data_IF_533914842671
#
_entry.id   IF_533914842671
#
_cell.length_a   1.000
_cell.length_b   1.000
_cell.length_c   1.000
_cell.angle_alpha   90.00
_cell.angle_beta   90.00
_cell.angle_gamma   90.00
#
_symmetry.space_group_name_H-M   'P 1'
#
loop_
_entity.id
_entity.type
_entity.pdbx_description
1 polymer ?
#
# COMPACT_ATOMS: atom_id res chain seq x y z
N UNK A 1 -13.23 22.42 -15.60
CA UNK A 1 -13.05 22.03 -17.29
C UNK A 1 -13.30 20.43 -17.51
N UNK A 2 -14.39 20.15 -17.75
CA UNK A 2 -15.20 18.59 -17.65
C UNK A 2 -14.17 17.89 -18.78
N UNK A 3 -13.62 16.74 -18.28
CA UNK A 3 -13.00 15.65 -18.80
C UNK A 3 -13.61 15.26 -20.06
N UNK A 4 -13.81 15.73 -21.33
CA UNK A 4 -13.92 14.85 -22.50
C UNK A 4 -13.61 13.36 -21.88
N UNK A 5 -15.01 12.59 -22.37
CA UNK A 5 -14.67 10.89 -21.98
C UNK A 5 -14.56 11.14 -23.34
N UNK A 6 -13.28 10.37 -23.82
CA UNK A 6 -12.52 9.41 -24.77
C UNK A 6 -13.46 8.46 -24.91
N UNK A 7 -14.52 8.91 -26.08
CA UNK A 7 -15.54 7.67 -26.46
C UNK A 7 -14.36 7.61 -27.63
N UNK A 8 -14.90 5.97 -27.72
CA UNK A 8 -13.66 5.28 -28.30
C UNK A 8 -14.74 5.42 -29.96
N UNK A 9 -13.83 5.60 -30.87
CA UNK A 9 -14.20 6.29 -32.32
C UNK A 9 -14.50 4.89 -33.16
N UNK A 10 -15.13 4.05 -33.17
CA UNK A 10 -15.11 2.42 -34.08
C UNK A 10 -16.57 2.80 -34.43
N UNK A 11 -16.35 3.06 -36.14
CA UNK A 11 -17.01 3.04 -36.95
C UNK A 11 -18.03 1.46 -37.24
N UNK A 12 -19.05 1.16 -38.11
CA UNK A 12 -19.53 -0.26 -38.10
C UNK A 12 -19.89 -0.21 -39.55
N UNK A 13 -19.40 -0.95 -40.13
CA UNK A 13 -19.87 -1.33 -41.56
C UNK A 13 -20.54 -2.67 -41.68
N UNK A 14 -21.75 -2.87 -42.49
CA UNK A 14 -21.94 -4.13 -42.95
C UNK A 14 -21.90 -3.79 -44.21
N UNK A 15 -20.91 -5.59 -44.77
CA UNK A 15 -20.91 -5.31 -46.28
C UNK A 15 -20.27 -4.01 -46.91
N UNK A 16 -19.84 -3.36 -46.60
CA UNK A 16 -19.29 -2.00 -46.40
C UNK A 16 -20.22 -0.74 -46.64
N UNK A 17 -21.42 -1.33 -46.12
CA UNK A 17 -22.23 -0.16 -46.14
C UNK A 17 -22.21 0.61 -44.64
N UNK A 18 -22.11 1.88 -44.27
CA UNK A 18 -21.86 2.38 -43.19
C UNK A 18 -23.14 1.99 -42.16
N UNK A 19 -23.23 1.67 -41.25
CA UNK A 19 -24.51 0.85 -40.49
C UNK A 19 -24.13 2.52 -38.89
N UNK A 20 -22.96 2.47 -38.30
CA UNK A 20 -23.19 3.69 -36.72
C UNK A 20 -22.21 4.03 -36.98
N UNK A 21 -21.32 4.95 -36.37
CA UNK A 21 -20.08 5.47 -35.11
C UNK A 21 -20.60 5.67 -34.12
N UNK A 22 -19.71 5.67 -33.07
CA UNK A 22 -19.59 5.47 -31.47
C UNK A 22 -20.56 4.50 -31.26
N UNK A 23 -19.92 3.25 -31.57
CA UNK A 23 -20.94 1.86 -31.49
C UNK A 23 -20.12 1.53 -29.77
N UNK A 24 -20.97 2.26 -28.44
CA UNK A 24 -20.51 2.46 -27.16
C UNK A 24 -20.12 1.08 -26.32
N UNK A 25 -21.15 0.18 -27.47
CA UNK A 25 -20.74 -1.77 -26.20
C UNK A 25 -20.11 -2.54 -27.28
N UNK A 26 -19.11 -1.72 -28.32
CA UNK A 26 -18.14 -2.25 -29.12
C UNK A 26 -16.84 -2.97 -28.44
N UNK A 27 -16.15 -1.90 -27.83
CA UNK A 27 -15.33 -1.87 -27.09
C UNK A 27 -15.55 -2.10 -25.31
N UNK A 28 -15.01 -2.82 -24.34
CA UNK A 28 -15.06 -2.39 -23.22
C UNK A 28 -14.37 -0.94 -22.55
N UNK A 29 -14.81 0.05 -22.06
CA UNK A 29 -14.45 1.42 -21.59
C UNK A 29 -13.01 1.41 -21.30
N UNK A 30 -11.98 0.53 -20.62
CA UNK A 30 -10.62 0.56 -20.76
C UNK A 30 -10.13 0.47 -21.91
N UNK A 31 -10.72 -0.26 -23.31
CA UNK A 31 -10.20 0.31 -24.29
C UNK A 31 -10.83 1.38 -24.94
N UNK A 32 -11.47 2.43 -24.27
CA UNK A 32 -12.10 3.43 -24.49
C UNK A 32 -10.97 4.86 -25.67
N UNK A 33 -9.77 4.45 -25.74
CA UNK A 33 -8.79 4.75 -26.61
C UNK A 33 -8.86 4.53 -27.67
N UNK A 34 -9.29 3.58 -28.19
CA UNK A 34 -8.98 3.06 -29.66
C UNK A 34 -10.09 3.02 -30.29
N UNK A 35 -9.76 3.75 -31.71
CA UNK A 35 -10.38 4.24 -32.66
C UNK A 35 -10.00 3.03 -33.99
N UNK A 36 -11.14 2.87 -35.29
CA UNK A 36 -11.22 1.96 -35.93
C UNK A 36 -12.57 1.34 -36.80
N UNK A 37 -12.40 0.62 -37.81
CA UNK A 37 -13.39 0.44 -38.83
C UNK A 37 -13.40 -1.09 -38.33
N UNK A 38 -14.81 -1.17 -38.00
CA UNK A 38 -14.92 -2.49 -38.21
C UNK A 38 -16.08 -2.97 -39.65
N UNK A 39 -15.93 -4.02 -40.48
CA UNK A 39 -16.65 -4.46 -41.41
C UNK A 39 -17.35 -5.76 -41.06
N UNK A 40 -18.48 -6.03 -40.92
CA UNK A 40 -19.12 -7.47 -40.71
C UNK A 40 -20.31 -7.78 -42.09
N UNK A 41 -19.86 -9.35 -42.42
CA UNK A 41 -20.44 -9.39 -43.32
C UNK A 41 -22.11 -10.35 -42.84
N UNK A 42 -22.16 -10.36 -41.59
CA UNK A 42 -23.05 -11.55 -40.43
C UNK A 42 -23.98 -10.56 -40.17
N UNK A 43 -23.99 -9.22 -39.92
CA UNK A 43 -24.86 -8.36 -39.60
C UNK A 43 -26.08 -8.37 -40.82
N UNK A 44 -27.17 -7.79 -41.03
CA UNK A 44 -28.29 -7.66 -41.64
C UNK A 44 -28.58 -5.83 -41.80
N UNK A 45 -28.43 -5.54 -43.03
CA UNK A 45 -28.22 -4.11 -43.38
C UNK A 45 -29.13 -2.66 -42.60
N UNK A 46 -30.90 -3.54 -42.08
CA UNK A 46 -31.16 -2.53 -41.56
C UNK A 46 -31.74 -3.11 -40.11
N UNK A 47 -30.14 -2.90 -39.89
CA UNK A 47 -29.97 -3.59 -37.71
C UNK A 47 -30.40 -1.79 -37.33
N UNK A 48 -31.51 -1.65 -36.52
CA UNK A 48 -31.21 -0.31 -35.11
C UNK A 48 -30.25 -0.24 -34.55
N UNK A 49 -30.01 0.58 -33.40
CA UNK A 49 -28.70 0.59 -32.44
C UNK A 49 -29.19 -0.75 -31.56
N UNK A 50 -30.11 -0.30 -31.30
CA UNK A 50 -30.66 -1.71 -29.99
C UNK A 50 -30.66 -3.15 -30.04
N UNK A 51 -31.55 -3.14 -31.83
CA UNK A 51 -31.09 -4.44 -32.44
C UNK A 51 -29.67 -5.13 -32.16
N UNK A 52 -28.67 -4.04 -32.78
CA UNK A 52 -27.18 -4.42 -32.72
C UNK A 52 -26.73 -4.89 -31.16
N UNK A 53 -27.30 -3.99 -30.17
CA UNK A 53 -26.71 -3.84 -28.51
C UNK A 53 -27.10 -5.54 -28.12
N UNK A 54 -28.18 -6.17 -28.64
CA UNK A 54 -28.94 -7.37 -28.10
C UNK A 54 -27.95 -8.41 -28.80
N UNK A 55 -27.47 -8.53 -30.19
CA UNK A 55 -27.10 -9.22 -31.41
C UNK A 55 -25.41 -10.17 -30.59
N UNK A 56 -25.97 -11.77 -31.21
CA UNK A 56 -25.31 -12.33 -30.60
C UNK A 56 -24.12 -12.30 -31.27
N UNK A 57 -23.67 -11.59 -32.78
CA UNK A 57 -22.68 -11.62 -33.50
C UNK A 57 -21.89 -10.25 -32.79
N UNK A 58 -22.57 -9.09 -32.32
CA UNK A 58 -22.22 -8.17 -31.92
C UNK A 58 -21.03 -8.74 -30.63
N UNK A 59 -21.37 -9.76 -29.98
CA UNK A 59 -20.60 -10.26 -28.46
C UNK A 59 -19.35 -10.95 -29.19
N UNK A 60 -19.32 -11.48 -30.42
CA UNK A 60 -18.28 -12.08 -30.90
C UNK A 60 -17.28 -11.01 -31.61
N UNK A 61 -18.02 -10.28 -32.12
CA UNK A 61 -16.98 -9.01 -32.78
C UNK A 61 -16.30 -8.41 -31.32
N UNK A 62 -16.78 -7.54 -30.44
CA UNK A 62 -16.54 -7.33 -29.58
C UNK A 62 -15.51 -8.40 -28.67
N UNK A 63 -15.55 -9.59 -28.70
CA UNK A 63 -14.76 -10.63 -28.30
C UNK A 63 -13.43 -10.58 -29.04
N UNK A 64 -13.27 -10.48 -30.46
CA UNK A 64 -12.31 -10.46 -31.34
C UNK A 64 -11.56 -9.34 -31.27
N UNK A 65 -12.32 -7.81 -31.29
CA UNK A 65 -11.62 -6.58 -31.01
C UNK A 65 -11.19 -6.50 -30.26
N UNK A 66 -11.39 -6.94 -28.82
CA UNK A 66 -10.63 -6.94 -27.48
C UNK A 66 -9.04 -8.21 -27.66
N UNK A 67 -9.66 -9.16 -28.18
CA UNK A 67 -8.50 -10.05 -28.09
C UNK A 67 -7.27 -9.14 -29.36
N UNK A 68 -7.83 -9.14 -30.17
CA UNK A 68 -6.45 -7.91 -31.89
C UNK A 68 -6.47 -6.74 -30.45
N UNK A 69 -7.28 -6.26 -29.90
CA UNK A 69 -6.55 -4.89 -29.64
C UNK A 69 -5.43 -5.49 -28.35
N UNK A 70 -5.52 -6.23 -27.91
CA UNK A 70 -4.61 -6.92 -27.09
C UNK A 70 -3.12 -7.63 -27.30
N UNK A 71 -3.75 -7.82 -28.65
CA UNK A 71 -2.17 -8.46 -29.05
C UNK A 71 -1.42 -7.53 -29.92
N UNK A 72 -2.44 -6.29 -30.86
CA UNK A 72 -1.30 -5.38 -31.16
C UNK A 72 -0.73 -4.38 -30.01
N UNK A 73 -1.61 -4.14 -28.76
CA UNK A 73 -0.33 -4.07 -27.78
C UNK A 73 0.60 -4.74 -27.39
N UNK A 74 0.51 -5.66 -27.55
CA UNK A 74 1.47 -6.78 -27.17
C UNK A 74 2.64 -7.00 -28.35
N UNK A 75 2.81 -7.08 -29.59
CA UNK A 75 3.68 -6.64 -30.35
C UNK A 75 4.34 -5.55 -30.44
N UNK A 76 3.62 -4.21 -29.86
CA UNK A 76 4.49 -3.23 -29.48
C UNK A 76 5.40 -3.64 -28.71
N UNK A 77 4.68 -4.13 -27.23
CA UNK A 77 5.49 -4.57 -25.94
C UNK A 77 6.88 -5.30 -26.58
N UNK A 78 6.59 -6.28 -27.50
CA UNK A 78 7.67 -7.16 -28.17
C UNK A 78 8.45 -6.16 -29.00
N UNK A 79 8.75 -5.30 -29.53
CA UNK A 79 9.32 -4.68 -30.15
C UNK A 79 11.09 -4.24 -29.92
N UNK A 80 12.09 -4.36 -30.56
CA UNK A 80 13.46 -4.03 -29.76
C UNK A 80 13.35 -2.54 -29.57
N UNK A 81 12.76 -1.68 -30.27
CA UNK A 81 12.65 -0.41 -29.54
C UNK A 81 11.63 -0.10 -28.13
N UNK A 82 12.12 -0.37 -26.99
CA UNK A 82 10.90 -0.45 -25.91
C UNK A 82 10.79 1.05 -25.70
N UNK A 83 11.33 1.92 -26.24
CA UNK A 83 10.89 3.33 -26.04
C UNK A 83 9.20 3.82 -26.12
N UNK A 84 9.08 3.03 -28.03
CA UNK A 84 7.61 3.15 -28.13
C UNK A 84 6.84 2.58 -27.51
N UNK A 85 6.48 1.22 -26.64
CA UNK A 85 6.09 0.72 -26.04
C UNK A 85 5.96 1.72 -24.33
N UNK A 86 7.11 2.04 -24.11
CA UNK A 86 7.16 2.91 -22.49
C UNK A 86 6.71 3.70 -23.10
N UNK A 87 6.60 4.96 -24.20
CA UNK A 87 5.81 6.41 -24.49
C UNK A 87 3.88 5.74 -24.50
N UNK A 88 3.81 4.77 -25.18
CA UNK A 88 2.70 4.26 -25.07
C UNK A 88 1.87 4.17 -23.77
N UNK A 89 2.87 3.31 -23.06
CA UNK A 89 2.18 2.90 -21.55
C UNK A 89 1.90 3.87 -20.52
N UNK A 90 2.99 4.99 -21.10
CA UNK A 90 2.82 6.36 -19.99
C UNK A 90 1.53 7.47 -20.20
N UNK A 91 1.02 7.32 -21.60
CA UNK A 91 -0.47 7.69 -22.04
C UNK A 91 -1.68 6.77 -21.00
N UNK A 92 -0.97 5.15 -21.76
CA UNK A 92 -2.57 4.33 -21.35
C UNK A 92 -1.97 3.19 -20.12
N UNK A 93 -1.30 3.56 -19.22
CA UNK A 93 -0.93 2.58 -18.02
C UNK A 93 -2.66 2.71 -17.01
N UNK A 94 -3.21 3.04 -17.27
CA UNK A 94 -4.22 3.56 -16.24
C UNK A 94 -5.47 2.63 -17.21
N UNK A 95 -5.56 2.35 -18.11
CA UNK A 95 -6.57 1.79 -19.30
C UNK A 95 -6.05 0.08 -19.24
N UNK A 96 -4.88 -0.16 -19.33
CA UNK A 96 -4.28 -1.07 -19.02
C UNK A 96 -4.64 -1.51 -17.44
N UNK A 97 -4.23 -0.86 -16.61
CA UNK A 97 -4.40 -1.54 -15.16
C UNK A 97 -6.21 -1.82 -14.45
N UNK A 98 -6.57 -0.49 -15.17
CA UNK A 98 -8.14 -1.19 -15.42
C UNK A 98 -9.11 -2.42 -16.20
N UNK A 99 -7.93 -2.68 -16.96
CA UNK A 99 -8.61 -3.74 -17.87
C UNK A 99 -7.85 -5.12 -16.88
N UNK A 100 -7.00 -5.33 -16.09
CA UNK A 100 -6.22 -5.73 -15.33
C UNK A 100 -7.63 -5.83 -14.49
N UNK A 101 -7.98 -5.36 -13.48
CA UNK A 101 -8.65 -5.01 -12.80
C UNK A 101 -10.13 -5.77 -13.15
N UNK A 102 -10.85 -5.54 -14.76
CA UNK A 102 -11.87 -6.00 -15.31
C UNK A 102 -12.71 -6.65 -15.68
N UNK A 103 -11.50 -7.27 -16.33
CA UNK A 103 -11.21 -8.22 -17.50
C UNK A 103 -10.75 -9.51 -16.94
N UNK A 104 -11.21 -10.16 -16.76
CA UNK A 104 -10.72 -11.87 -15.82
C UNK A 104 -10.25 -13.19 -17.45
N UNK A 105 -10.90 -12.88 -17.82
CA UNK A 105 -10.81 -13.61 -19.31
C UNK A 105 -8.87 -13.46 -19.88
N UNK A 106 -8.93 -12.06 -19.87
CA UNK A 106 -7.84 -11.41 -20.93
C UNK A 106 -6.42 -10.49 -19.76
N UNK A 107 -7.22 -11.13 -18.13
CA UNK A 107 -6.19 -10.34 -17.21
C UNK A 107 -4.74 -10.93 -17.38
N UNK A 108 -4.67 -12.17 -17.49
CA UNK A 108 -3.08 -12.83 -17.42
C UNK A 108 -1.77 -11.99 -19.09
N UNK A 109 -3.11 -11.72 -19.91
CA UNK A 109 -2.29 -11.15 -20.88
C UNK A 109 -2.26 -9.51 -20.60
N UNK A 110 -3.42 -8.99 -20.60
CA UNK A 110 -2.74 -7.51 -19.78
C UNK A 110 -2.06 -7.61 -18.73
N UNK A 111 -1.68 -8.25 -18.07
CA UNK A 111 -0.89 -8.49 -16.99
C UNK A 111 0.56 -7.97 -17.43
N UNK A 112 0.97 -8.75 -18.82
CA UNK A 112 2.32 -8.65 -19.41
C UNK A 112 2.58 -7.99 -19.84
N UNK A 113 1.67 -6.94 -20.22
CA UNK A 113 1.49 -5.15 -20.48
C UNK A 113 2.26 -4.20 -19.82
N UNK A 114 2.22 -4.78 -18.20
CA UNK A 114 2.17 -3.76 -17.24
C UNK A 114 3.59 -3.37 -16.81
N UNK A 115 3.96 -2.58 -16.56
CA UNK A 115 5.80 -1.87 -16.60
C UNK A 115 5.44 -1.14 -15.10
N UNK A 116 6.78 -1.32 -14.06
CA UNK A 116 6.65 -0.85 -13.22
C UNK A 116 8.64 -0.67 -12.72
N UNK A 117 8.72 0.50 -12.51
CA UNK A 117 10.31 0.65 -11.65
C UNK A 117 10.20 -0.21 -9.92
N UNK A 118 11.31 -0.81 -10.38
CA UNK A 118 12.45 -2.01 -8.90
C UNK A 118 13.46 -1.57 -8.01
N UNK A 119 13.49 -2.46 -7.23
CA UNK A 119 14.78 -2.17 -6.36
C UNK A 119 16.17 -2.20 -7.37
N UNK A 120 15.59 -2.87 -8.41
CA UNK A 120 17.20 -2.70 -9.19
C UNK A 120 17.07 -1.63 -10.15
N UNK A 121 15.89 -1.13 -10.54
CA UNK A 121 16.39 -0.30 -12.15
C UNK A 121 14.98 1.03 -11.26
N UNK A 122 15.69 2.41 -10.76
CA UNK A 122 14.41 3.20 -11.00
C UNK A 122 13.87 3.85 -12.16
N UNK A 123 14.73 3.70 -12.66
CA UNK A 123 14.76 4.49 -14.45
C UNK A 123 14.15 3.58 -15.79
N UNK A 124 14.67 2.31 -15.41
CA UNK A 124 13.87 1.31 -16.37
C UNK A 124 13.39 0.82 -15.74
N UNK A 125 11.53 1.00 -16.31
CA UNK A 125 10.29 0.13 -15.95
C UNK A 125 10.54 -1.49 -16.38
N UNK A 126 9.93 -2.16 -15.50
CA UNK A 126 9.95 -3.61 -15.90
C UNK A 126 8.71 -4.07 -16.11
N UNK A 127 8.85 -5.47 -16.83
CA UNK A 127 7.61 -6.31 -17.18
C UNK A 127 7.48 -7.04 -15.69
N UNK A 128 6.62 -7.68 -15.84
CA UNK A 128 6.26 -8.80 -14.82
C UNK A 128 7.13 -10.20 -15.03
N UNK A 129 7.27 -10.50 -16.69
CA UNK A 129 7.64 -11.39 -17.26
C UNK A 129 9.66 -11.14 -17.10
N UNK A 130 9.71 -9.78 -17.53
CA UNK A 130 10.97 -9.65 -16.63
C UNK A 130 11.70 -9.75 -15.46
N UNK A 131 10.91 -9.38 -14.58
CA UNK A 131 10.65 -9.61 -13.01
C UNK A 131 10.94 -11.17 -12.87
N UNK A 132 10.57 -12.27 -13.21
CA UNK A 132 10.43 -13.71 -13.15
C UNK A 132 11.51 -14.05 -13.41
N UNK A 133 12.14 -13.92 -14.88
CA UNK A 133 12.99 -14.44 -15.27
C UNK A 133 14.24 -14.13 -14.56
N UNK A 134 14.51 -13.12 -13.95
CA UNK A 134 15.47 -12.59 -13.04
C UNK A 134 15.38 -13.28 -11.41
N UNK A 135 14.29 -13.98 -11.38
CA UNK A 135 13.80 -14.30 -9.80
C UNK A 135 15.36 -15.18 -9.17
N UNK A 136 15.07 -15.47 -7.84
CA UNK A 136 16.13 -16.79 -7.64
C UNK A 136 15.43 -17.92 -7.96
N UNK A 137 16.04 -18.78 -8.02
CA UNK A 137 15.43 -20.51 -8.17
C UNK A 137 14.85 -21.20 -7.54
N UNK A 138 14.42 -20.52 -6.00
CA UNK A 138 13.69 -21.04 -4.96
C UNK A 138 12.65 -20.14 -4.82
N UNK A 139 12.27 -19.11 -5.55
CA UNK A 139 11.49 -17.61 -5.38
C UNK A 139 10.58 -17.99 -5.71
N UNK A 140 9.30 -18.19 -4.91
CA UNK A 140 8.09 -18.39 -5.36
C UNK A 140 7.11 -17.41 -5.82
N UNK A 141 7.41 -16.10 -5.10
CA UNK A 141 6.60 -14.88 -5.33
C UNK A 141 7.32 -13.86 -6.06
N UNK A 142 6.32 -12.88 -6.51
CA UNK A 142 7.25 -11.75 -7.19
C UNK A 142 6.54 -10.54 -5.82
N UNK A 143 7.53 -10.00 -5.08
CA UNK A 143 7.43 -8.87 -4.07
C UNK A 143 7.30 -7.42 -4.83
N UNK A 144 6.40 -6.90 -4.25
CA UNK A 144 6.09 -5.32 -4.53
C UNK A 144 6.09 -4.45 -2.99
N UNK A 145 6.14 -2.71 -3.44
CA UNK A 145 5.58 -2.03 -2.23
C UNK A 145 4.80 -1.17 -3.25
N UNK A 146 3.72 -0.84 -2.24
CA UNK A 146 3.16 0.40 -2.97
C UNK A 146 3.38 1.50 -1.87
N UNK A 147 3.53 2.79 -2.53
CA UNK A 147 3.50 4.34 -1.81
C UNK A 147 3.01 5.07 -2.81
N UNK A 148 2.91 6.41 -2.61
CA UNK A 148 2.82 7.53 -3.16
C UNK A 148 3.90 8.09 -4.07
N UNK A 149 5.39 7.76 -3.86
CA UNK A 149 6.10 7.95 -4.84
C UNK A 149 7.00 6.98 -5.06
N UNK A 150 7.80 6.85 -6.04
CA UNK A 150 9.02 5.83 -5.87
C UNK A 150 10.46 6.28 -4.97
N UNK A 151 10.67 7.80 -4.30
CA UNK A 151 11.18 8.47 -3.63
C UNK A 151 10.97 8.55 -2.22
N UNK A 152 9.45 8.33 -2.28
CA UNK A 152 8.57 7.60 -0.85
C UNK A 152 8.88 6.41 0.13
N UNK A 153 9.15 5.54 -1.04
CA UNK A 153 9.94 4.54 -0.38
C UNK A 153 11.04 3.52 -1.08
N UNK A 154 11.65 3.84 -1.62
CA UNK A 154 13.14 3.40 -2.01
C UNK A 154 13.49 2.63 -1.17
N UNK A 155 13.82 3.93 0.04
CA UNK A 155 14.93 3.26 1.03
C UNK A 155 13.96 2.80 2.55
N UNK A 156 12.46 2.55 1.99
CA UNK A 156 11.60 1.89 3.18
C UNK A 156 12.71 0.40 3.73
N UNK A 157 12.48 0.65 5.44
CA UNK A 157 12.69 -0.61 6.39
C UNK A 157 11.77 -2.37 5.81
N UNK A 158 10.97 -1.93 5.12
CA UNK A 158 10.11 -2.85 4.61
C UNK A 158 11.39 -4.02 3.53
N UNK A 159 12.29 -3.47 2.79
CA UNK A 159 13.11 -3.75 1.86
C UNK A 159 14.40 -4.22 2.65
N UNK A 160 14.34 -3.87 3.49
CA UNK A 160 15.88 -3.81 4.04
C UNK A 160 16.69 -5.32 3.73
N UNK A 161 16.10 -6.49 4.29
CA UNK A 161 16.18 -8.00 4.46
C UNK A 161 16.26 -8.66 2.59
N UNK A 162 15.43 -8.07 1.92
CA UNK A 162 15.11 -8.42 0.81
C UNK A 162 16.42 -8.03 0.25
N UNK A 163 16.52 -6.55 0.05
CA UNK A 163 18.01 -5.99 -0.87
C UNK A 163 18.95 -6.88 -0.30
N UNK A 164 19.01 -7.15 0.87
CA UNK A 164 20.65 -7.72 1.46
C UNK A 164 20.30 -9.59 0.97
N UNK A 165 19.29 -10.11 0.80
CA UNK A 165 19.00 -11.40 0.40
C UNK A 165 19.67 -11.09 -1.77
N UNK A 166 19.38 -10.47 -2.37
CA UNK A 166 19.32 -9.99 -3.41
C UNK A 166 17.80 -10.41 -3.88
N UNK A 167 16.76 -10.05 -3.87
CA UNK A 167 15.74 -10.09 -4.03
C UNK A 167 15.26 -8.95 -4.72
N UNK A 168 14.47 -8.83 -5.84
CA UNK A 168 13.74 -7.46 -6.62
C UNK A 168 12.70 -7.43 -6.38
N UNK A 169 11.83 -6.03 -5.69
CA UNK A 169 10.57 -5.71 -5.41
C UNK A 169 10.13 -4.38 -6.09
N UNK A 170 9.01 -4.85 -7.10
CA UNK A 170 8.71 -3.66 -7.92
C UNK A 170 7.93 -2.19 -7.00
N UNK A 171 8.05 -1.32 -7.50
CA UNK A 171 7.11 -0.48 -6.95
C UNK A 171 5.73 0.05 -7.46
N UNK A 172 4.72 -0.44 -6.59
CA UNK A 172 3.60 0.23 -7.51
C UNK A 172 3.27 1.62 -6.69
N UNK A 173 2.95 2.83 -7.72
CA UNK A 173 3.05 4.14 -7.11
C UNK A 173 1.90 5.11 -7.41
N UNK A 174 1.09 4.11 -8.23
CA UNK A 174 -0.07 4.57 -8.77
C UNK A 174 -1.60 4.68 -8.18
N UNK A 175 -2.34 5.14 -7.71
CA UNK A 175 -3.40 4.56 -6.70
C UNK A 175 -4.12 3.92 -7.25
N UNK A 176 -4.32 2.98 -8.56
CA UNK A 176 -5.21 2.28 -9.35
C UNK A 176 -4.48 0.73 -9.32
N UNK A 177 -3.53 0.90 -8.91
CA UNK A 177 -2.45 -0.25 -8.70
C UNK A 177 -2.93 -0.97 -7.47
N UNK A 178 -3.31 -0.20 -6.18
CA UNK A 178 -4.47 -0.69 -5.05
C UNK A 178 -5.99 -1.88 -4.91
N UNK A 179 -5.58 -1.06 -6.33
CA UNK A 179 -7.24 -1.47 -6.78
C UNK A 179 -7.04 -2.97 -7.78
N UNK A 180 -6.48 -2.60 -8.55
CA UNK A 180 -5.85 -3.96 -9.29
C UNK A 180 -5.28 -4.79 -8.80
N UNK A 181 -4.44 -4.83 -7.78
CA UNK A 181 -3.89 -6.09 -6.91
C UNK A 181 -5.03 -6.74 -5.92
N UNK A 182 -6.56 -6.05 -6.26
CA UNK A 182 -7.72 -6.68 -5.64
C UNK A 182 -8.12 -7.84 -5.95
N UNK A 183 -7.49 -8.14 -7.70
CA UNK A 183 -8.24 -9.11 -8.83
C UNK A 183 -6.56 -9.93 -9.00
N UNK A 184 -5.35 -9.29 -9.55
CA UNK A 184 -4.41 -10.02 -9.64
C UNK A 184 -3.43 -10.39 -8.64
N UNK A 185 -3.88 -11.38 -8.31
CA UNK A 185 -3.30 -12.35 -7.15
C UNK A 185 -2.04 -12.96 -7.58
N UNK A 186 -2.18 -13.92 -8.73
CA UNK A 186 -0.81 -14.44 -9.27
C UNK A 186 -0.85 -13.88 -10.88
N UNK A 187 0.35 -14.53 -10.78
CA UNK A 187 1.01 -14.32 -12.35
C UNK A 187 1.93 -15.42 -12.86
N UNK A 188 1.33 -16.26 -13.77
CA UNK A 188 2.11 -17.32 -14.40
C UNK A 188 2.71 -18.19 -12.89
N UNK A 189 1.84 -18.58 -11.91
CA UNK A 189 2.03 -19.68 -11.00
C UNK A 189 2.87 -18.94 -10.22
N UNK A 190 3.05 -17.37 -10.17
CA UNK A 190 3.89 -16.78 -9.00
C UNK A 190 3.00 -15.74 -8.19
N UNK A 191 2.66 -16.13 -7.13
CA UNK A 191 1.84 -15.25 -5.86
C UNK A 191 2.34 -13.36 -5.54
N UNK A 192 1.37 -12.87 -6.36
CA UNK A 192 2.14 -10.98 -6.16
C UNK A 192 1.93 -10.96 -3.84
N UNK A 193 2.90 -10.51 -3.69
CA UNK A 193 3.34 -10.62 -2.20
C UNK A 193 3.27 -8.82 -1.83
N UNK A 194 2.94 -7.98 -1.48
CA UNK A 194 2.97 -7.40 -0.46
C UNK A 194 4.02 -7.34 0.79
N UNK A 195 5.01 -6.28 0.40
CA UNK A 195 6.30 -7.14 1.54
C UNK A 195 5.95 -6.15 2.55
N UNK A 196 5.31 -5.02 2.51
CA UNK A 196 4.52 -4.00 3.85
C UNK A 196 3.67 -4.78 4.75
N UNK A 197 2.93 -6.37 4.85
CA UNK A 197 2.22 -7.42 5.15
C UNK A 197 2.98 -8.62 5.97
N UNK A 198 2.34 -9.01 6.78
CA UNK A 198 3.24 -10.06 7.34
C UNK A 198 3.35 -11.03 6.08
N UNK A 199 4.13 -12.57 6.78
CA UNK A 199 4.27 -13.76 6.01
C UNK A 199 4.69 -13.38 4.63
N UNK A 200 6.33 -12.47 4.08
CA UNK A 200 6.49 -12.82 3.13
C UNK A 200 7.05 -13.58 2.76
N UNK A 201 6.71 -15.41 3.25
CA UNK A 201 7.28 -16.57 3.20
C UNK A 201 9.09 -16.10 2.43
N UNK A 202 9.93 -15.57 3.09
CA UNK A 202 11.29 -16.00 2.76
C UNK A 202 11.71 -17.13 2.89
N UNK A 203 12.66 -17.94 2.37
CA UNK A 203 13.40 -18.89 1.98
C UNK A 203 14.37 -18.66 3.42
N UNK A 204 14.71 -20.10 4.66
CA UNK A 204 15.76 -19.64 5.35
C UNK A 204 16.38 -20.68 5.50
N UNK A 205 17.70 -21.09 6.11
CA UNK A 205 18.28 -21.64 6.46
C UNK A 205 17.46 -22.29 7.55
N UNK A 206 18.10 -23.61 7.82
CA UNK A 206 17.78 -24.50 8.90
C UNK A 206 18.61 -23.49 10.06
N UNK A 207 19.57 -23.37 9.99
CA UNK A 207 20.33 -22.47 10.87
C UNK A 207 19.69 -21.16 11.39
N UNK A 208 19.22 -20.21 10.39
CA UNK A 208 17.98 -18.87 10.28
C UNK A 208 16.91 -19.20 11.17
N UNK A 209 16.38 -20.36 10.91
CA UNK A 209 14.83 -20.94 11.90
C UNK A 209 15.71 -21.14 13.06
N UNK A 210 16.32 -21.59 13.38
CA UNK A 210 16.77 -22.14 15.02
C UNK A 210 17.22 -21.14 15.20
N UNK A 211 17.90 -19.80 14.95
CA UNK A 211 18.37 -18.94 15.64
C UNK A 211 16.98 -17.94 16.27
N UNK A 212 16.16 -17.76 14.95
CA UNK A 212 14.39 -17.09 15.09
C UNK A 212 13.71 -17.35 16.52
N UNK A 213 14.14 -19.21 16.04
CA UNK A 213 12.93 -19.34 17.19
C UNK A 213 13.46 -19.30 18.93
N UNK A 214 14.68 -19.77 19.04
CA UNK A 214 15.63 -18.80 20.11
C UNK A 214 15.60 -17.45 20.47
N UNK A 215 15.27 -17.05 19.61
CA UNK A 215 15.37 -15.24 19.67
C UNK A 215 13.69 -15.11 20.01
N UNK A 216 12.46 -15.77 19.35
CA UNK A 216 11.66 -15.32 19.84
C UNK A 216 11.29 -15.74 21.49
N UNK A 217 11.56 -17.01 21.66
CA UNK A 217 11.44 -17.45 23.30
C UNK A 217 12.28 -16.71 24.34
N UNK A 218 13.36 -16.00 23.67
CA UNK A 218 14.14 -15.19 24.19
C UNK A 218 13.48 -13.66 24.50
N UNK A 219 12.82 -12.99 23.56
CA UNK A 219 12.37 -12.07 23.64
C UNK A 219 10.92 -11.93 24.28
N UNK A 220 10.06 -12.96 24.04
CA UNK A 220 8.63 -13.31 24.70
C UNK A 220 8.11 -12.19 25.92
N UNK A 221 8.99 -12.41 26.75
CA UNK A 221 8.55 -11.33 28.43
C UNK A 221 8.49 -9.63 27.81
N UNK A 222 9.34 -9.04 26.79
CA UNK A 222 9.78 -8.21 26.55
C UNK A 222 8.50 -7.70 25.16
N UNK A 223 7.99 -8.90 24.56
CA UNK A 223 7.31 -8.53 23.33
C UNK A 223 5.84 -8.16 24.06
N UNK A 224 5.31 -9.36 25.12
CA UNK A 224 4.26 -9.35 26.04
C UNK A 224 4.31 -7.81 26.95
N UNK A 225 4.82 -7.65 27.28
CA UNK A 225 5.53 -6.08 27.66
C UNK A 225 4.99 -5.10 27.07
N UNK A 226 5.70 -4.88 25.56
CA UNK A 226 5.66 -3.77 24.78
C UNK A 226 3.79 -3.82 24.66
N UNK A 227 3.33 -4.65 24.30
CA UNK A 227 2.13 -5.27 23.37
C UNK A 227 1.33 -4.52 24.69
N UNK A 228 1.23 -4.69 26.09
CA UNK A 228 0.89 -4.36 26.50
C UNK A 228 0.32 -2.91 27.05
N UNK A 229 1.86 -2.25 26.86
CA UNK A 229 2.36 -0.85 26.80
C UNK A 229 1.48 -0.53 26.02
N UNK A 230 1.55 -0.66 24.80
CA UNK A 230 0.66 -0.01 23.16
C UNK A 230 -0.74 -0.46 23.36
N UNK A 231 -1.33 -1.17 24.21
CA UNK A 231 -3.05 -1.22 24.67
C UNK A 231 -3.77 -0.68 22.99
N UNK A 232 -3.96 -2.30 22.86
CA UNK A 232 -4.80 -1.82 21.70
C UNK A 232 -4.17 -1.09 20.24
N UNK A 233 -2.99 -0.51 20.45
CA UNK A 233 -2.77 -0.04 18.90
C UNK A 233 -2.32 -0.57 17.91
N UNK A 234 -1.93 -2.08 18.15
CA UNK A 234 -1.71 -3.43 17.63
C UNK A 234 -2.26 -5.09 17.75
N UNK A 235 -2.08 -4.97 16.84
CA UNK A 235 -2.70 -6.82 17.33
C UNK A 235 -1.47 -7.68 18.00
N UNK A 236 -0.40 -7.65 17.49
CA UNK A 236 0.44 -8.57 17.92
C UNK A 236 1.71 -8.06 18.07
N UNK A 237 2.69 -7.86 18.93
CA UNK A 237 4.60 -7.98 18.63
C UNK A 237 5.34 -9.21 18.85
N UNK A 238 6.02 -8.98 17.73
CA UNK A 238 7.05 -10.20 17.36
C UNK A 238 8.09 -9.88 16.70
N UNK A 239 9.15 -10.85 16.89
CA UNK A 239 9.98 -10.56 15.98
C UNK A 239 10.23 -10.36 14.59
N UNK A 240 10.99 -9.59 14.30
CA UNK A 240 11.23 -9.33 12.62
C UNK A 240 11.53 -10.30 11.98
N UNK A 241 11.27 -10.63 10.69
CA UNK A 241 12.23 -11.17 9.50
C UNK A 241 12.84 -10.58 8.61
N UNK A 242 12.28 -9.59 8.24
CA UNK A 242 12.26 -8.36 7.13
C UNK A 242 13.29 -7.18 7.86
N UNK A 243 13.43 -6.83 8.46
CA UNK A 243 14.73 -5.52 9.25
C UNK A 243 16.02 -6.00 9.01
N UNK A 244 17.03 -5.40 9.39
CA UNK A 244 18.71 -5.65 9.58
C UNK A 244 18.98 -4.32 10.13
N UNK A 245 19.51 -3.11 9.72
CA UNK A 245 19.17 -2.08 10.42
C UNK A 245 18.23 -1.26 11.13
N UNK A 246 17.42 -0.99 11.18
CA UNK A 246 16.13 -0.79 11.62
C UNK A 246 15.67 -1.67 12.45
N UNK A 247 15.79 -0.27 13.74
CA UNK A 247 15.18 -1.28 15.51
C UNK A 247 13.46 -1.99 15.29
N UNK A 248 12.85 -1.09 14.34
CA UNK A 248 11.42 -1.89 14.62
C UNK A 248 10.73 -1.39 12.82
N UNK A 249 9.66 -1.75 12.94
CA UNK A 249 8.63 -1.97 11.85
C UNK A 249 7.39 -2.20 12.30
N UNK A 250 6.23 -1.68 11.20
CA UNK A 250 4.81 -1.87 11.63
C UNK A 250 4.36 -2.43 10.71
N UNK A 251 4.08 -3.49 10.41
CA UNK A 251 3.37 -4.36 9.06
C UNK A 251 1.80 -4.20 9.23
N UNK A 252 1.24 -4.79 7.90
CA UNK A 252 0.00 -4.84 8.33
C UNK A 252 -0.32 -6.50 8.24
N UNK A 253 -1.64 -7.17 8.98
CA UNK A 253 -1.81 -7.88 8.62
C UNK A 253 -2.34 -8.54 7.17
N UNK A 254 -2.77 -9.81 7.06
CA UNK A 254 -2.52 -10.67 5.94
C UNK A 254 -3.86 -9.41 5.31
N UNK A 255 -4.62 -9.55 5.83
CA UNK A 255 -6.44 -8.72 5.37
C UNK A 255 -6.35 -7.39 5.79
N UNK A 256 -5.65 -6.33 6.52
CA UNK A 256 -5.58 -4.75 7.04
C UNK A 256 -5.01 -4.43 5.44
N UNK A 257 -5.29 -3.13 5.57
CA UNK A 257 -4.83 -2.41 5.28
C UNK A 257 -3.48 -2.17 4.96
N UNK A 258 -2.64 -1.90 3.58
CA UNK A 258 -1.19 -1.42 4.23
C UNK A 258 -1.61 0.34 4.38
N UNK A 259 -0.08 0.78 4.76
CA UNK A 259 0.08 2.16 4.98
C UNK A 259 -0.68 3.05 3.64
N UNK A 260 -0.12 2.36 2.60
CA UNK A 260 -0.67 3.09 1.51
C UNK A 260 -2.24 2.78 0.88
N UNK A 261 -2.61 1.95 1.01
CA UNK A 261 -4.06 1.88 1.15
C UNK A 261 -5.01 2.87 2.32
N UNK A 262 -4.80 3.09 3.21
CA UNK A 262 -5.05 4.18 4.27
C UNK A 262 -5.18 5.21 3.86
N UNK A 263 -3.69 5.70 3.49
CA UNK A 263 -3.63 6.76 2.56
C UNK A 263 -5.22 7.19 1.80
N UNK A 264 -5.06 6.13 0.57
CA UNK A 264 -5.80 6.16 -0.28
C UNK A 264 -7.42 6.48 0.14
N UNK A 265 -7.84 5.93 1.23
CA UNK A 265 -8.96 5.26 1.74
C UNK A 265 -9.44 6.71 2.80
N UNK A 266 -8.66 7.49 3.31
CA UNK A 266 -8.56 8.82 4.20
C UNK A 266 -9.03 9.59 2.96
N UNK A 267 -8.96 9.82 1.96
CA UNK A 267 -8.76 10.99 0.67
C UNK A 267 -10.45 10.50 0.32
N UNK A 268 -11.15 9.69 0.59
CA UNK A 268 -12.48 9.24 0.03
C UNK A 268 -13.47 9.47 1.55
N UNK A 269 -14.33 10.80 1.28
CA UNK A 269 -15.02 11.04 2.38
C UNK A 269 -16.38 10.22 2.00
N UNK A 270 -16.65 9.11 1.19
CA UNK A 270 -17.76 8.72 1.81
C UNK A 270 -17.31 6.92 2.19
N UNK A 271 -16.73 6.74 2.62
CA UNK A 271 -15.94 5.48 3.36
C UNK A 271 -16.73 5.44 4.69
N UNK A 272 -17.00 4.50 5.30
CA UNK A 272 -17.66 3.76 6.36
C UNK A 272 -16.62 3.86 7.40
N UNK A 273 -16.83 4.63 8.44
CA UNK A 273 -15.69 4.92 9.32
C UNK A 273 -15.45 3.43 10.15
N UNK A 274 -16.44 2.69 10.35
CA UNK A 274 -16.34 1.17 11.08
C UNK A 274 -15.58 0.30 10.46
N UNK A 275 -15.91 0.34 9.32
CA UNK A 275 -14.50 -0.70 8.25
C UNK A 275 -13.84 -0.24 8.30
N UNK A 276 -13.49 1.07 8.23
CA UNK A 276 -12.12 1.69 7.73
C UNK A 276 -11.41 1.64 9.54
N UNK A 277 -12.19 1.93 10.56
CA UNK A 277 -11.51 1.70 11.91
C UNK A 277 -10.73 0.00 11.87
N UNK A 278 -11.70 -1.00 11.85
CA UNK A 278 -11.37 -2.42 11.84
C UNK A 278 -9.87 -2.59 10.83
N UNK A 279 -10.15 -2.02 9.79
CA UNK A 279 -9.10 -2.39 8.52
C UNK A 279 -7.47 -1.59 8.98
N UNK A 280 -7.64 -0.43 9.50
CA UNK A 280 -6.61 0.35 10.21
C UNK A 280 -5.90 -0.34 11.13
N UNK A 281 -7.08 -1.02 12.29
CA UNK A 281 -5.87 -1.46 13.51
C UNK A 281 -5.60 -2.69 13.33
N UNK A 282 -5.45 -3.74 12.02
CA UNK A 282 -4.74 -4.32 11.71
C UNK A 282 -2.95 -4.52 11.63
N UNK A 283 -2.81 -4.15 12.80
CA UNK A 283 -1.17 -3.76 12.30
C UNK A 283 -0.52 -4.46 13.76
N UNK A 284 0.66 -5.01 13.00
CA UNK A 284 1.27 -5.80 13.61
C UNK A 284 3.18 -5.31 14.06
N UNK A 285 3.69 -5.08 15.28
CA UNK A 285 4.56 -4.77 16.20
C UNK A 285 5.92 -5.28 15.77
N UNK A 286 6.60 -5.37 15.13
CA UNK A 286 7.61 -6.21 14.72
C UNK A 286 9.55 -5.61 15.11
N UNK A 287 10.15 -5.84 16.08
CA UNK A 287 11.10 -6.03 16.85
C UNK A 287 12.51 -6.98 15.97
N UNK A 288 13.29 -5.55 15.91
CA UNK A 288 14.51 -6.26 15.45
C UNK A 288 15.49 -7.08 16.43
N UNK A 289 15.71 -8.09 16.82
CA UNK A 289 16.44 -8.79 18.14
C UNK A 289 17.83 -8.44 18.28
N UNK A 290 18.38 -8.35 16.86
CA UNK A 290 19.81 -7.64 16.67
C UNK A 290 20.07 -6.83 16.76
N UNK A 291 18.93 -5.71 17.14
CA UNK A 291 19.48 -4.18 16.58
C UNK A 291 19.74 -3.61 18.46
N UNK A 292 20.38 -3.01 18.48
CA UNK A 292 21.30 -2.81 19.87
C UNK A 292 20.47 -1.67 20.45
N UNK A 293 19.53 -1.16 19.91
CA UNK A 293 18.31 -0.35 21.09
C UNK A 293 17.28 -1.50 21.26
N UNK A 294 16.93 -2.20 20.68
CA UNK A 294 16.09 -3.67 21.15
C UNK A 294 16.89 -4.26 22.23
N UNK A 295 17.96 -5.31 22.07
CA UNK A 295 18.67 -5.26 22.99
C UNK A 295 18.88 -4.69 24.39
N UNK A 296 18.94 -3.28 24.19
CA UNK A 296 19.28 -2.15 25.03
C UNK A 296 17.46 -2.13 26.19
N UNK A 297 16.99 -2.26 25.18
CA UNK A 297 15.37 -2.00 26.14
C UNK A 297 14.74 -3.57 26.76
N UNK A 298 15.60 -4.63 26.36
CA UNK A 298 15.27 -6.02 27.04
C UNK A 298 16.48 -6.20 28.51
N UNK A 299 17.33 -5.52 28.31
CA UNK A 299 18.33 -5.48 29.64
C UNK A 299 18.03 -4.47 30.32
N UNK A 300 16.88 -3.11 30.00
CA UNK A 300 16.93 -2.09 31.04
C UNK A 300 15.39 -3.07 31.37
N UNK A 301 14.46 -3.56 30.50
CA UNK A 301 13.37 -4.33 31.40
C UNK A 301 13.51 -5.35 32.14
N UNK A 302 14.70 -6.31 31.81
CA UNK A 302 14.82 -7.36 33.04
C UNK A 302 15.71 -7.11 34.12
N UNK A 303 16.25 -5.46 34.59
CA UNK A 303 16.92 -5.28 35.36
C UNK A 303 15.94 -4.49 36.20
N UNK A 304 14.47 -4.02 35.52
CA UNK A 304 13.66 -3.27 36.30
C UNK A 304 12.29 -3.37 35.61
N UNK A 305 11.30 -4.12 35.49
CA UNK A 305 10.71 -4.22 34.66
C UNK A 305 9.17 -2.95 34.92
N UNK A 306 9.46 -1.97 36.31
CA UNK A 306 8.20 -0.94 36.32
C UNK A 306 9.23 0.20 36.10
N UNK A 307 10.31 0.49 35.41
CA UNK A 307 10.57 1.72 35.04
C UNK A 307 9.95 2.72 34.40
N UNK A 308 9.04 3.54 34.70
CA UNK A 308 8.33 4.20 33.71
C UNK A 308 9.14 5.19 32.45
N UNK A 309 10.29 5.10 32.49
CA UNK A 309 11.31 5.72 31.24
C UNK A 309 11.34 4.34 30.25
N UNK A 310 11.07 3.01 30.33
CA UNK A 310 10.92 2.17 29.17
C UNK A 310 9.46 2.35 28.76
N UNK A 311 8.47 2.89 29.18
CA UNK A 311 6.97 3.20 28.63
C UNK A 311 7.30 4.03 27.43
N UNK A 312 8.13 5.10 27.86
CA UNK A 312 8.47 6.33 27.04
C UNK A 312 8.81 6.03 25.59
N UNK A 313 9.83 4.91 26.03
CA UNK A 313 11.07 4.70 24.85
C UNK A 313 10.18 3.51 24.59
N UNK A 314 9.16 2.39 24.76
CA UNK A 314 8.18 1.86 23.72
C UNK A 314 7.39 2.63 22.85
N UNK A 315 7.01 3.23 23.50
CA UNK A 315 5.68 4.53 22.48
C UNK A 315 6.69 5.53 21.36
N UNK A 316 8.08 5.65 21.88
CA UNK A 316 8.78 6.76 20.79
C UNK A 316 9.07 5.67 19.74
N UNK A 317 9.37 4.21 19.97
CA UNK A 317 10.07 3.78 18.98
C UNK A 317 8.53 2.90 18.21
N UNK A 318 7.45 2.96 18.85
CA UNK A 318 6.17 2.65 17.91
C UNK A 318 5.89 3.49 17.17
N UNK A 319 5.80 5.08 17.29
CA UNK A 319 5.90 6.59 16.36
C UNK A 319 6.42 6.39 15.46
N UNK A 320 7.95 6.37 15.90
CA UNK A 320 8.49 6.41 14.77
C UNK A 320 8.43 5.58 13.96
N UNK A 321 8.47 3.99 14.24
CA UNK A 321 8.20 2.58 13.53
C UNK A 321 7.07 3.55 12.51
N UNK A 322 5.70 3.92 13.33
CA UNK A 322 4.85 4.40 12.38
C UNK A 322 4.69 5.41 11.34
N UNK A 323 5.59 6.26 11.35
CA UNK A 323 6.30 7.22 10.37
C UNK A 323 6.94 6.71 9.35
N UNK A 324 8.24 5.71 10.08
CA UNK A 324 8.98 5.28 8.33
C UNK A 324 8.56 3.65 7.85
N UNK A 325 7.60 3.55 8.56
CA UNK A 325 6.71 2.34 7.83
C UNK A 325 5.52 3.26 7.09
N UNK A 326 5.30 4.41 6.99
CA UNK A 326 4.51 5.37 5.89
C UNK A 326 2.91 5.54 6.37
N UNK A 327 2.73 5.26 7.43
CA UNK A 327 1.47 5.48 8.47
C UNK A 327 1.54 6.97 8.70
N UNK A 328 0.36 7.64 9.09
CA UNK A 328 -0.03 8.47 9.84
C UNK A 328 0.53 8.76 11.19
N UNK A 329 0.82 9.53 12.10
CA UNK A 329 0.24 9.63 13.27
C UNK A 329 -0.79 9.93 13.97
N UNK A 330 -1.58 9.30 14.69
CA UNK A 330 -2.82 10.08 15.07
C UNK A 330 -2.66 11.41 16.20
N UNK A 331 -1.83 11.12 16.68
CA UNK A 331 -1.23 12.24 18.17
C UNK A 331 -0.19 13.00 17.89
N UNK A 332 0.13 13.84 16.77
CA UNK A 332 1.82 14.37 16.27
C UNK A 332 2.54 15.60 17.31
N UNK A 333 0.75 16.03 18.39
CA UNK A 333 1.79 16.71 19.41
C UNK A 333 2.08 15.83 20.88
N UNK A 334 1.34 14.54 20.83
CA UNK A 334 1.74 13.78 22.16
C UNK A 334 3.33 12.82 21.33
N UNK A 335 3.50 12.70 20.34
CA UNK A 335 4.69 12.29 19.95
C UNK A 335 5.86 13.40 20.12
N UNK A 336 5.84 14.58 19.62
CA UNK A 336 6.42 15.83 19.81
C UNK A 336 6.66 15.76 21.54
N UNK A 337 5.84 16.07 22.24
CA UNK A 337 6.09 16.26 23.67
C UNK A 337 6.94 15.21 23.95
N UNK A 338 7.04 14.02 23.54
CA UNK A 338 8.02 12.58 23.61
C UNK A 338 9.20 12.76 23.50
N UNK A 339 9.47 13.83 22.32
CA UNK A 339 10.73 14.06 22.06
C UNK A 339 11.01 14.94 22.35
N UNK A 340 10.85 16.54 22.87
CA UNK A 340 11.05 16.88 23.60
C UNK A 340 11.24 16.85 25.07
N UNK A 341 10.90 15.66 25.83
CA UNK A 341 11.58 15.42 26.85
C UNK A 341 12.86 14.72 26.79
N UNK A 342 12.75 13.86 25.88
CA UNK A 342 14.26 13.27 25.36
C UNK A 342 15.29 14.47 25.12
N UNK A 343 14.99 15.44 24.17
CA UNK A 343 16.15 16.76 23.52
C UNK A 343 16.62 17.74 25.31
N UNK A 344 15.35 17.54 26.30
CA UNK A 344 15.79 17.97 27.34
C UNK A 344 16.87 17.05 28.64
N UNK A 345 16.45 15.91 28.48
CA UNK A 345 17.31 15.27 28.90
C UNK A 345 18.87 15.19 28.39
N UNK A 346 18.67 15.13 27.18
CA UNK A 346 19.99 15.49 26.35
C UNK A 346 21.33 16.76 26.72
N UNK A 347 20.18 17.69 27.26
CA UNK A 347 20.88 18.90 27.43
C UNK A 347 21.03 19.09 28.70
N UNK A 348 20.68 18.19 29.42
CA UNK A 348 20.66 17.89 31.24
C UNK A 348 20.15 18.25 31.83
N UNK A 349 18.94 18.62 31.29
CA UNK A 349 18.00 19.20 32.76
C UNK A 349 17.15 17.74 32.94
N UNK A 350 16.95 18.02 34.36
CA UNK A 350 16.15 16.75 35.46
C UNK A 350 15.01 16.68 35.12
N UNK A 351 14.12 15.73 35.18
CA UNK A 351 12.77 15.72 35.45
C UNK A 351 12.00 15.63 36.52
N UNK A 352 12.77 15.94 37.37
CA UNK A 352 12.22 17.12 38.62
C UNK A 352 12.11 18.63 38.86
N UNK A 353 12.23 19.39 37.92
CA UNK A 353 11.93 20.80 37.72
C UNK A 353 10.47 20.49 36.77
N UNK A 354 10.10 19.81 36.25
CA UNK A 354 8.75 19.54 35.35
C UNK A 354 7.60 19.46 35.87
N UNK A 355 8.25 18.73 37.71
CA UNK A 355 6.82 18.38 38.35
C UNK A 355 6.77 19.72 39.12
N UNK A 356 7.33 20.34 39.25
CA UNK A 356 7.48 21.69 40.16
C UNK A 356 6.60 22.96 39.37
N UNK A 357 6.83 22.71 37.94
CA UNK A 357 6.19 23.73 36.94
C UNK A 357 4.71 23.37 36.58
N UNK A 358 4.39 22.35 36.87
CA UNK A 358 3.08 21.68 36.60
C UNK A 358 2.31 21.80 37.54
N UNK A 359 2.84 21.75 38.87
CA UNK A 359 2.24 21.73 40.31
C UNK A 359 1.57 23.73 40.38
N UNK A 360 2.85 24.25 40.38
CA UNK A 360 2.45 25.54 40.37
C UNK A 360 1.59 26.11 39.31
N UNK A 361 1.07 26.18 38.07
CA UNK A 361 0.14 26.09 37.10
C UNK A 361 -1.23 25.68 37.60
N UNK A 362 -1.48 24.25 38.18
CA UNK A 362 -2.61 23.87 38.92
C UNK A 362 -2.83 24.53 39.87
N UNK A 363 -1.84 24.86 40.43
CA UNK A 363 -2.66 26.30 41.87
C UNK A 363 -2.94 27.67 41.14
N UNK A 364 -2.27 27.97 40.50
CA UNK A 364 -2.55 29.39 39.42
C UNK A 364 -4.12 29.06 39.00
N UNK A 365 -4.81 27.69 38.84
CA UNK A 365 -6.39 27.74 38.09
C UNK A 365 -7.39 27.91 38.98
N UNK A 366 -7.03 27.11 40.43
CA UNK A 366 -7.97 26.73 41.03
C UNK A 366 -8.73 28.32 42.31
N UNK A 367 -8.02 29.16 42.07
CA UNK A 367 -8.14 30.66 42.93
C UNK A 367 -8.82 31.49 42.18
N UNK A 368 -9.42 31.79 41.46
CA UNK A 368 -10.37 32.80 40.36
C UNK A 368 -11.71 31.84 39.98
N UNK A 369 -12.23 30.89 41.16
CA UNK A 369 -13.47 30.11 40.68
C UNK A 369 -14.59 30.92 41.64
N UNK A 370 -14.33 31.64 43.11
CA UNK A 370 -14.97 31.97 43.93
C UNK A 370 -15.57 33.48 44.43
N UNK A 371 -15.54 34.20 43.23
CA UNK A 371 -16.75 35.44 43.56
C UNK A 371 -17.68 35.93 42.27
N UNK A 372 -18.65 35.38 42.61
CA UNK A 372 -20.10 35.78 42.18
C UNK A 372 -21.19 35.39 42.02
N UNK A 373 -22.11 34.54 43.43
CA UNK A 373 -23.14 34.75 43.46
C UNK A 373 -24.06 36.12 44.86
N UNK A 374 -24.07 36.80 44.55
CA UNK A 374 -25.20 37.32 45.30
C UNK A 374 -25.78 38.89 44.33
N UNK A 375 -26.93 38.97 44.74
CA UNK A 375 -27.86 40.52 44.17
C UNK A 375 -28.69 39.61 42.54
N UNK A 376 -29.46 38.91 42.12
CA UNK A 376 -30.68 39.92 41.42
C UNK A 376 -31.73 39.84 42.64
N UNK A 377 -32.31 40.54 43.19
CA UNK A 377 -33.86 40.85 43.62
C UNK A 377 -34.38 41.34 42.80
N UNK A 378 -35.86 40.90 42.93
CA UNK A 378 -37.02 40.62 41.74
C UNK A 378 -37.78 41.93 42.09
N UNK A 379 -37.86 42.86 40.99
CA UNK A 379 -39.21 43.84 41.05
C UNK A 379 -39.80 43.81 40.11
N UNK A 380 -41.19 43.91 40.37
CA UNK A 380 -42.71 43.87 39.61
C UNK A 380 -42.80 43.54 37.77
#
# INVERSE_FOLDING_TARGET
>A
GGEEKLNNKIKLYVRRVFILDNCKDILPEYLNFVNGVVDSNDLPLNVSREMIQESKVLRVIRKQLVKKTIDMMSDLASEEDKEKYNKFYEGFAKNIKLGVYEDNTNRSKLSSLLRYPSTKSAQELTSLDDYISRMHENQKSIYYLSGESVKSIENSPFLEKLKKKGYEVLFFTDAIDEYMLQQLKDYKDKTLVDVSKEDLGLEETEEEKKQFEEQEKEFKDVCEFVNETLSGKVSKVQMSHRIVDTPCVLTSSKFGWSANMQRIMKAQALADNSMQQYMMGQKIFELNPNHRTIQGLKQRFEKDKNDSTLKDLVWLLFESSVLNSGFALENPTTFTSRINKIIDLGLGFDEEEEDEEEKIDSYSIEDEGDLEDSNMEQVD
#
